data_IF_034610313788
#
_entry.id   IF_034610313788
#
_cell.length_a   1.000
_cell.length_b   1.000
_cell.length_c   1.000
_cell.angle_alpha   90.00
_cell.angle_beta   90.00
_cell.angle_gamma   90.00
#
_symmetry.space_group_name_H-M   'P 1'
#
loop_
_entity.id
_entity.type
_entity.pdbx_description
1 polymer ?
#
# COMPACT_ATOMS: atom_id res chain seq x y z
N UNK A 1 89.54 -13.54 15.92
CA UNK A 1 88.07 -13.87 15.41
C UNK A 1 87.42 -15.19 16.02
N UNK A 2 87.33 -15.47 17.26
CA UNK A 2 86.43 -15.83 18.43
C UNK A 2 85.50 -15.42 19.09
N UNK A 3 86.00 -14.13 19.11
CA UNK A 3 85.01 -13.18 20.22
C UNK A 3 83.76 -12.74 19.10
N UNK A 4 84.22 -12.10 18.32
CA UNK A 4 82.85 -11.47 17.09
C UNK A 4 81.99 -12.97 16.51
N UNK A 5 82.39 -13.80 16.58
CA UNK A 5 81.33 -14.73 15.96
C UNK A 5 80.71 -15.95 17.79
N UNK A 6 80.95 -15.67 18.66
CA UNK A 6 80.11 -15.26 19.75
C UNK A 6 79.02 -14.19 20.47
N UNK A 7 79.26 -13.24 20.32
CA UNK A 7 78.62 -12.14 20.18
C UNK A 7 77.44 -12.20 19.07
N UNK A 8 77.64 -12.62 17.84
CA UNK A 8 77.14 -12.51 17.03
C UNK A 8 75.50 -14.27 17.00
N UNK A 9 76.30 -15.08 17.63
CA UNK A 9 75.39 -16.41 18.29
C UNK A 9 74.87 -16.01 19.24
N UNK A 10 75.09 -14.81 20.31
CA UNK A 10 74.36 -14.62 21.67
C UNK A 10 73.20 -13.57 20.71
N UNK A 11 73.64 -13.05 20.18
CA UNK A 11 72.70 -11.44 19.49
C UNK A 11 71.41 -12.61 18.79
N UNK A 12 71.50 -14.02 17.95
CA UNK A 12 71.07 -14.65 16.97
C UNK A 12 70.11 -15.36 18.30
N UNK A 13 70.40 -15.77 18.94
CA UNK A 13 69.89 -17.05 20.35
C UNK A 13 68.90 -15.66 21.00
N UNK A 14 69.43 -14.45 21.38
CA UNK A 14 67.99 -13.44 22.27
C UNK A 14 67.48 -12.92 20.82
N UNK A 15 67.20 -12.55 19.59
CA UNK A 15 66.40 -12.35 18.00
C UNK A 15 65.84 -14.00 18.62
N UNK A 16 66.11 -15.21 18.58
CA UNK A 16 65.46 -16.32 18.60
C UNK A 16 64.41 -16.60 19.94
N UNK A 17 64.63 -16.10 21.02
CA UNK A 17 63.86 -16.07 21.88
C UNK A 17 62.64 -14.76 22.06
N UNK A 18 63.16 -13.96 21.63
CA UNK A 18 62.00 -12.86 21.25
C UNK A 18 61.03 -13.42 20.24
N UNK A 19 61.65 -14.05 19.20
CA UNK A 19 60.71 -14.26 18.31
C UNK A 19 59.77 -15.44 18.45
N UNK A 20 60.19 -16.50 19.61
CA UNK A 20 59.59 -17.49 20.13
C UNK A 20 58.70 -17.02 21.15
N UNK A 21 58.78 -15.68 22.26
CA UNK A 21 57.94 -15.12 23.10
C UNK A 21 56.58 -14.05 22.67
N UNK A 22 56.78 -13.56 21.28
CA UNK A 22 56.16 -12.78 20.66
C UNK A 22 55.21 -13.65 20.01
N UNK A 23 55.61 -14.70 19.38
CA UNK A 23 54.66 -16.17 18.75
C UNK A 23 53.83 -16.45 19.52
N UNK A 24 54.49 -16.93 21.00
CA UNK A 24 53.50 -17.51 21.61
C UNK A 24 52.61 -16.38 22.30
N UNK A 25 52.89 -15.21 22.59
CA UNK A 25 52.04 -13.81 23.13
C UNK A 25 50.64 -13.79 21.88
N UNK A 26 51.02 -13.96 20.88
CA UNK A 26 50.32 -13.55 19.83
C UNK A 26 49.16 -14.90 19.63
N UNK A 27 49.32 -16.39 19.86
CA UNK A 27 49.20 -17.62 19.68
C UNK A 27 47.86 -17.52 20.95
N UNK A 28 48.61 -17.14 21.97
CA UNK A 28 47.69 -16.96 23.59
C UNK A 28 46.62 -16.09 23.01
N UNK A 29 46.86 -15.03 22.56
CA UNK A 29 46.17 -13.92 22.46
C UNK A 29 44.99 -14.52 21.15
N UNK A 30 45.62 -14.61 20.34
CA UNK A 30 44.32 -15.04 19.18
C UNK A 30 43.74 -16.46 19.75
N UNK A 31 44.43 -17.36 20.62
CA UNK A 31 43.53 -18.18 21.18
C UNK A 31 41.86 -17.60 22.45
N UNK A 32 42.53 -16.77 22.71
CA UNK A 32 41.80 -16.21 23.46
C UNK A 32 40.60 -15.12 23.11
N UNK A 33 40.71 -14.69 21.74
CA UNK A 33 39.75 -14.36 20.91
C UNK A 33 39.07 -15.12 20.40
N UNK A 34 39.61 -16.08 20.23
CA UNK A 34 38.61 -16.69 19.21
C UNK A 34 37.73 -17.48 20.20
N UNK A 35 38.10 -17.56 21.40
CA UNK A 35 36.52 -17.88 22.37
C UNK A 35 35.68 -16.95 22.42
N UNK A 36 35.58 -15.51 21.96
CA UNK A 36 34.56 -14.69 22.20
C UNK A 36 33.25 -15.30 21.26
N UNK A 37 33.00 -16.63 21.28
CA UNK A 37 31.69 -16.93 21.04
C UNK A 37 30.60 -16.14 21.72
N UNK A 38 29.98 -14.88 21.06
CA UNK A 38 28.99 -14.41 20.90
C UNK A 38 27.54 -15.06 21.22
N UNK A 39 27.67 -15.92 22.15
CA UNK A 39 26.59 -16.54 22.94
C UNK A 39 25.44 -15.63 23.39
N UNK A 40 24.19 -15.20 22.89
CA UNK A 40 23.13 -14.33 23.48
C UNK A 40 22.36 -15.44 24.14
N UNK A 41 22.91 -15.51 25.33
CA UNK A 41 22.25 -15.67 26.54
C UNK A 41 21.23 -15.36 26.57
N UNK A 42 19.93 -15.68 26.43
CA UNK A 42 18.80 -15.04 27.28
C UNK A 42 18.18 -15.56 28.40
N UNK A 43 18.76 -14.90 29.25
CA UNK A 43 19.06 -16.01 30.75
C UNK A 43 17.05 -15.80 31.31
N UNK A 44 16.59 -16.92 31.17
CA UNK A 44 15.23 -16.40 31.24
C UNK A 44 14.75 -17.08 32.77
N UNK A 45 15.49 -16.72 33.47
CA UNK A 45 15.61 -17.34 34.94
C UNK A 45 14.80 -16.60 35.92
N UNK A 46 13.69 -15.90 35.62
CA UNK A 46 12.71 -15.51 35.89
C UNK A 46 11.16 -15.48 35.77
N UNK A 47 10.04 -16.36 36.02
CA UNK A 47 8.87 -16.94 35.51
C UNK A 47 8.20 -15.58 35.07
N UNK A 48 8.50 -14.47 35.67
CA UNK A 48 7.97 -12.92 34.85
C UNK A 48 8.21 -12.30 33.86
N UNK A 49 9.26 -12.75 32.95
CA UNK A 49 9.97 -12.41 31.65
C UNK A 49 9.29 -13.84 30.66
N UNK A 50 9.21 -15.03 31.03
CA UNK A 50 7.95 -15.83 30.33
C UNK A 50 6.92 -15.26 29.94
N UNK A 51 6.36 -15.16 31.47
CA UNK A 51 4.79 -14.49 31.31
C UNK A 51 4.64 -13.36 30.24
N UNK A 52 5.51 -12.27 30.45
CA UNK A 52 5.94 -11.34 29.67
C UNK A 52 6.10 -11.47 28.08
N UNK A 53 6.89 -12.51 27.61
CA UNK A 53 6.76 -12.75 26.48
C UNK A 53 5.77 -13.53 25.78
N UNK A 54 5.11 -14.51 26.58
CA UNK A 54 3.89 -15.14 26.08
C UNK A 54 2.61 -14.15 25.92
N UNK A 55 2.30 -13.19 26.90
CA UNK A 55 2.04 -12.07 26.88
C UNK A 55 1.64 -11.24 25.77
N UNK A 56 2.84 -11.05 25.83
CA UNK A 56 3.30 -9.99 24.05
C UNK A 56 2.75 -10.79 22.84
N UNK A 57 3.19 -11.99 22.67
CA UNK A 57 2.96 -13.48 21.43
C UNK A 57 1.46 -13.49 21.56
N UNK A 58 0.95 -13.44 22.48
CA UNK A 58 -0.52 -13.48 22.43
C UNK A 58 -1.76 -12.07 22.45
N UNK A 59 -0.54 -10.79 22.26
CA UNK A 59 -1.15 -10.12 22.02
C UNK A 59 -0.41 -9.45 20.34
N UNK A 60 0.50 -10.07 20.01
CA UNK A 60 0.61 -10.24 18.75
C UNK A 60 -0.15 -10.89 17.29
N UNK A 61 -0.65 -12.05 18.46
CA UNK A 61 -1.48 -12.81 17.77
C UNK A 61 -3.03 -12.21 17.08
N UNK A 62 -3.80 -11.53 18.68
CA UNK A 62 -4.62 -10.89 18.60
C UNK A 62 -4.43 -10.22 17.65
N UNK A 63 -3.71 -9.05 17.20
CA UNK A 63 -3.69 -7.80 16.20
C UNK A 63 -3.17 -8.66 14.74
N UNK A 64 -2.82 -9.77 14.68
CA UNK A 64 -2.24 -10.35 13.53
C UNK A 64 -3.68 -10.75 13.19
N UNK A 65 -4.30 -11.72 13.75
CA UNK A 65 -5.88 -12.21 13.18
C UNK A 65 -7.02 -10.74 12.99
N UNK A 66 -6.78 -9.60 14.28
CA UNK A 66 -7.73 -8.52 14.21
C UNK A 66 -7.45 -7.90 12.26
N UNK A 67 -6.12 -7.73 12.06
CA UNK A 67 -5.33 -7.47 10.85
C UNK A 67 -5.77 -8.27 9.86
N UNK A 68 -6.19 -9.56 9.83
CA UNK A 68 -6.33 -10.39 8.65
C UNK A 68 -8.12 -10.13 8.71
N UNK A 69 -8.43 -9.85 9.45
CA UNK A 69 -9.85 -9.59 9.28
C UNK A 69 -10.28 -8.21 8.75
N UNK A 70 -9.73 -7.73 9.22
CA UNK A 70 -9.84 -6.09 8.48
C UNK A 70 -9.26 -6.01 6.93
N UNK A 71 -8.49 -6.51 6.37
CA UNK A 71 -7.71 -6.73 5.19
C UNK A 71 -9.08 -7.49 4.23
N UNK A 72 -9.27 -8.33 5.27
CA UNK A 72 -10.81 -9.60 4.28
C UNK A 72 -11.78 -8.63 4.38
N UNK A 73 -12.13 -7.72 5.33
CA UNK A 73 -13.51 -6.61 5.03
C UNK A 73 -13.71 -5.81 4.06
N UNK A 74 -12.24 -5.10 4.30
CA UNK A 74 -12.19 -4.19 3.01
C UNK A 74 -12.15 -4.93 1.62
N UNK A 75 -11.52 -5.40 1.60
CA UNK A 75 -11.43 -6.19 0.56
C UNK A 75 -13.10 -6.85 -0.25
N UNK A 76 -13.67 -7.75 0.95
CA UNK A 76 -15.21 -7.54 0.43
C UNK A 76 -16.16 -6.52 0.38
N UNK A 77 -15.68 -5.76 1.13
CA UNK A 77 -16.37 -4.12 0.75
C UNK A 77 -16.42 -3.57 -0.79
N UNK A 78 -15.12 -3.87 -0.97
CA UNK A 78 -14.56 -2.97 -2.36
C UNK A 78 -15.48 -3.87 -3.77
N UNK A 79 -15.31 -5.57 -3.26
CA UNK A 79 -15.59 -6.51 -4.41
C UNK A 79 -17.56 -6.27 -4.39
N UNK A 80 -18.36 -6.00 -3.18
CA UNK A 80 -19.24 -5.64 -3.10
C UNK A 80 -19.97 -3.73 -3.77
N UNK A 81 -19.39 -3.00 -3.65
CA UNK A 81 -19.24 -2.06 -4.08
C UNK A 81 -19.03 -2.33 -5.68
N UNK A 82 -17.94 -2.66 -6.09
CA UNK A 82 -18.18 -2.85 -7.82
C UNK A 82 -19.31 -4.07 -8.49
N UNK A 83 -19.95 -5.39 -7.21
CA UNK A 83 -20.54 -5.82 -8.05
C UNK A 83 -22.22 -5.27 -7.83
N UNK A 84 -22.40 -4.17 -6.75
CA UNK A 84 -23.39 -3.04 -6.99
C UNK A 84 -23.55 -2.70 -7.89
N UNK A 85 -22.26 -1.22 -8.33
CA UNK A 85 -21.96 -0.16 -9.34
C UNK A 85 -22.21 -1.22 -10.52
N UNK A 86 -21.87 -2.68 -11.37
CA UNK A 86 -22.03 -3.02 -12.23
C UNK A 86 -23.67 -3.70 -12.29
N UNK A 87 -23.89 -4.25 -11.35
CA UNK A 87 -25.94 -4.42 -11.18
C UNK A 87 -26.48 -3.30 -12.01
N UNK A 88 -25.97 -2.20 -11.33
CA UNK A 88 -26.49 -0.55 -11.64
C UNK A 88 -26.21 -0.30 -12.67
N UNK A 89 -25.48 -0.30 -13.63
CA UNK A 89 -24.98 -0.17 -15.06
C UNK A 89 -25.80 -0.96 -16.05
N UNK A 90 -25.55 -2.27 -15.53
CA UNK A 90 -26.68 -3.43 -16.46
C UNK A 90 -28.07 -3.08 -16.53
N UNK A 91 -28.54 -2.28 -15.64
CA UNK A 91 -29.84 -1.67 -15.48
C UNK A 91 -31.01 -3.07 -15.42
N UNK A 92 -31.29 -4.26 -16.09
CA UNK A 92 -31.27 -5.61 -14.91
C UNK A 92 -30.56 -6.78 -15.05
N UNK A 93 -30.86 -7.37 -13.95
CA UNK A 93 -29.89 -8.28 -13.50
C UNK A 93 -31.41 -9.53 -13.60
N UNK A 94 -30.61 -10.61 -14.17
CA UNK A 94 -31.31 -12.01 -14.61
C UNK A 94 -30.75 -12.86 -13.19
N UNK A 95 -31.64 -13.46 -13.18
CA UNK A 95 -30.91 -14.77 -11.75
C UNK A 95 -29.68 -15.33 -12.51
N UNK A 96 -29.49 -15.78 -13.42
CA UNK A 96 -28.72 -16.47 -14.20
C UNK A 96 -27.00 -15.62 -14.05
N UNK A 97 -27.61 -14.20 -14.39
CA UNK A 97 -26.16 -13.19 -14.57
C UNK A 97 -25.98 -12.65 -13.08
N UNK A 98 -26.57 -12.86 -11.74
CA UNK A 98 -26.46 -12.91 -10.72
C UNK A 98 -25.37 -13.97 -10.73
N UNK A 99 -25.73 -15.17 -10.22
CA UNK A 99 -24.97 -16.25 -10.35
C UNK A 99 -23.58 -16.29 -10.89
N UNK A 100 -23.59 -16.00 -11.80
CA UNK A 100 -22.58 -15.62 -12.90
C UNK A 100 -21.35 -14.27 -11.96
N UNK A 101 -22.12 -13.43 -11.37
CA UNK A 101 -21.32 -12.48 -10.93
C UNK A 101 -20.67 -12.72 -9.75
N UNK A 102 -21.91 -13.96 -8.85
CA UNK A 102 -21.11 -14.21 -7.39
C UNK A 102 -20.33 -14.61 -7.81
N UNK A 103 -20.45 -16.28 -8.75
CA UNK A 103 -18.96 -17.18 -8.85
C UNK A 103 -17.13 -16.61 -9.24
N UNK A 104 -18.03 -15.21 -10.41
CA UNK A 104 -16.59 -14.58 -10.49
C UNK A 104 -16.53 -14.05 -9.16
N UNK A 105 -16.60 -13.77 -8.49
CA UNK A 105 -15.98 -12.92 -7.26
C UNK A 105 -15.89 -13.86 -6.05
N UNK A 106 -16.92 -15.25 -5.96
CA UNK A 106 -16.21 -15.92 -4.56
C UNK A 106 -15.45 -17.45 -4.94
N UNK A 107 -15.96 -18.62 -5.18
CA UNK A 107 -14.68 -19.67 -5.24
C UNK A 107 -13.77 -19.32 -6.35
N UNK A 108 -14.45 -19.20 -7.50
CA UNK A 108 -13.95 -19.09 -9.13
C UNK A 108 -13.48 -17.46 -9.13
N UNK A 109 -12.58 -17.24 -8.38
CA UNK A 109 -12.72 -15.70 -8.44
C UNK A 109 -11.34 -15.81 -9.84
N UNK A 110 -11.78 -14.62 -11.04
CA UNK A 110 -11.30 -14.42 -11.84
C UNK A 110 -10.88 -12.81 -12.09
N UNK A 111 -9.37 -12.75 -11.47
CA UNK A 111 -9.15 -11.29 -11.31
C UNK A 111 -9.48 -10.10 -12.62
N UNK A 112 -8.68 -11.17 -13.94
CA UNK A 112 -8.94 -10.52 -15.14
C UNK A 112 -10.10 -9.88 -15.33
N UNK A 113 -11.18 -10.64 -15.26
CA UNK A 113 -12.57 -10.51 -15.75
C UNK A 113 -13.11 -9.30 -14.53
N UNK A 114 -12.43 -9.18 -13.05
CA UNK A 114 -13.21 -8.24 -12.41
C UNK A 114 -12.24 -6.84 -12.53
N UNK A 115 -11.05 -6.80 -12.95
CA UNK A 115 -10.48 -5.62 -13.48
C UNK A 115 -11.14 -5.15 -14.90
N UNK A 116 -11.18 -6.03 -15.93
CA UNK A 116 -12.41 -5.75 -16.84
C UNK A 116 -14.30 -5.31 -16.50
N UNK A 117 -14.06 -5.88 -15.51
CA UNK A 117 -15.35 -5.45 -15.16
C UNK A 117 -15.69 -3.95 -14.27
N UNK A 118 -14.67 -3.75 -13.62
CA UNK A 118 -13.95 -2.30 -13.22
C UNK A 118 -13.89 -0.62 -14.20
N UNK A 119 -13.05 -1.58 -14.92
CA UNK A 119 -13.14 -0.46 -16.18
C UNK A 119 -13.97 0.00 -17.29
N UNK A 120 -14.61 -1.12 -17.44
CA UNK A 120 -16.05 -1.43 -17.80
C UNK A 120 -17.34 0.26 -17.14
N UNK A 121 -17.11 -0.44 -15.65
CA UNK A 121 -17.90 0.31 -15.13
C UNK A 121 -17.79 1.92 -14.87
N UNK A 122 -16.23 1.96 -14.70
CA UNK A 122 -15.84 3.24 -14.92
C UNK A 122 -16.34 4.17 -16.05
N UNK A 123 -15.82 3.52 -17.05
CA UNK A 123 -16.13 3.95 -18.31
C UNK A 123 -17.54 4.72 -18.52
N UNK A 124 -18.34 3.97 -18.19
CA UNK A 124 -19.88 3.90 -18.13
C UNK A 124 -20.53 5.12 -16.93
N UNK A 125 -19.78 5.39 -16.07
CA UNK A 125 -20.10 6.22 -14.84
C UNK A 125 -19.48 7.68 -15.40
N UNK A 126 -18.25 7.64 -16.10
CA UNK A 126 -17.53 8.35 -16.82
C UNK A 126 -18.68 9.17 -17.90
N UNK A 127 -18.93 8.27 -18.26
CA UNK A 127 -19.52 8.85 -19.52
C UNK A 127 -21.52 9.49 -19.36
N UNK A 128 -21.79 9.02 -18.34
CA UNK A 128 -23.25 9.31 -17.31
C UNK A 128 -22.60 10.49 -17.18
N UNK A 129 -21.92 10.91 -16.28
CA UNK A 129 -21.38 11.90 -15.69
C UNK A 129 -21.33 12.98 -16.47
N UNK A 130 -20.49 12.76 -17.97
CA UNK A 130 -20.56 13.83 -19.06
C UNK A 130 -21.68 14.28 -19.95
N UNK A 131 -22.28 13.14 -19.55
CA UNK A 131 -23.73 13.39 -21.08
C UNK A 131 -24.64 14.09 -19.41
N UNK A 132 -24.72 13.83 -18.39
CA UNK A 132 -25.78 14.66 -17.31
C UNK A 132 -24.93 16.42 -17.45
N UNK A 133 -23.66 16.76 -17.38
CA UNK A 133 -23.00 18.11 -17.37
C UNK A 133 -23.90 18.80 -19.00
N UNK A 134 -23.19 17.87 -20.16
CA UNK A 134 -24.10 18.28 -21.42
C UNK A 134 -25.19 18.44 -21.61
N UNK A 135 -25.90 17.99 -21.25
CA UNK A 135 -27.57 18.17 -20.50
C UNK A 135 -27.97 19.32 -20.00
N UNK A 136 -26.99 19.62 -18.68
CA UNK A 136 -27.25 21.16 -17.46
C UNK A 136 -26.88 22.02 -18.65
N UNK A 137 -25.68 21.79 -19.19
CA UNK A 137 -25.43 23.57 -19.88
C UNK A 137 -25.98 23.53 -21.33
N UNK A 138 -26.81 22.29 -21.33
CA UNK A 138 -27.90 22.64 -22.85
C UNK A 138 -29.27 23.63 -22.37
N UNK A 139 -29.46 23.25 -21.14
CA UNK A 139 -30.86 23.65 -20.54
C UNK A 139 -30.16 24.95 -19.60
N UNK A 140 -28.99 25.04 -19.50
CA UNK A 140 -28.90 26.79 -19.11
C UNK A 140 -28.72 27.79 -20.39
N UNK A 141 -28.37 26.84 -21.83
CA UNK A 141 -28.38 28.05 -22.63
C UNK A 141 -29.76 28.59 -23.23
N UNK A 142 -30.74 27.21 -22.86
CA UNK A 142 -31.83 27.39 -23.67
C UNK A 142 -32.69 28.54 -22.59
N UNK A 143 -32.35 28.45 -21.46
CA UNK A 143 -32.77 29.21 -20.17
C UNK A 143 -32.30 30.48 -21.07
N UNK A 144 -31.63 30.88 -21.06
CA UNK A 144 -30.83 32.17 -21.40
C UNK A 144 -31.23 32.91 -22.58
N UNK A 145 -31.19 31.73 -23.49
CA UNK A 145 -31.95 32.42 -25.09
C UNK A 145 -33.52 32.82 -25.24
N UNK A 146 -34.27 31.95 -23.88
CA UNK A 146 -35.71 32.60 -23.73
C UNK A 146 -35.92 33.32 -22.68
N UNK A 147 -35.11 33.86 -21.77
CA UNK A 147 -34.96 35.08 -20.97
C UNK A 147 -34.14 36.56 -22.16
N UNK A 148 -33.88 36.21 -23.05
CA UNK A 148 -33.23 37.12 -24.22
C UNK A 148 -34.35 37.41 -24.96
N UNK A 149 -35.08 36.22 -25.22
CA UNK A 149 -36.26 36.84 -26.28
C UNK A 149 -37.83 37.57 -25.72
N UNK A 150 -37.75 37.05 -24.38
CA UNK A 150 -38.81 37.45 -23.56
C UNK A 150 -38.30 39.06 -23.53
N UNK A 151 -37.25 39.34 -23.30
CA UNK A 151 -37.18 40.88 -23.20
C UNK A 151 -36.86 41.37 -24.32
N UNK A 152 -36.34 40.91 -25.11
CA UNK A 152 -36.81 41.31 -26.81
C UNK A 152 -38.14 41.78 -26.94
N UNK A 153 -39.25 40.55 -27.09
CA UNK A 153 -40.54 40.65 -27.27
C UNK A 153 -40.98 42.06 -26.58
N UNK A 154 -40.71 42.19 -24.97
CA UNK A 154 -41.08 43.39 -24.21
C UNK A 154 -40.45 44.64 -24.18
N UNK A 155 -39.11 44.75 -25.03
CA UNK A 155 -38.89 45.82 -25.68
C UNK A 155 -39.76 46.56 -27.00
N UNK A 156 -39.90 45.48 -27.72
CA UNK A 156 -40.81 45.72 -28.98
C UNK A 156 -42.44 46.17 -28.16
N UNK A 157 -42.66 45.55 -27.85
CA UNK A 157 -44.51 45.99 -27.19
C UNK A 157 -44.25 47.43 -26.79
N UNK A 158 -43.61 47.95 -26.22
CA UNK A 158 -43.37 49.33 -25.65
C UNK A 158 -43.27 50.22 -26.47
N UNK A 159 -42.18 50.09 -27.39
CA UNK A 159 -42.11 50.72 -28.87
C UNK A 159 -43.03 51.10 -30.01
N UNK A 160 -44.07 49.93 -29.75
CA UNK A 160 -45.32 50.27 -30.95
C UNK A 160 -46.58 50.80 -29.85
N UNK A 161 -46.70 50.58 -28.68
CA UNK A 161 -47.58 51.26 -27.46
C UNK A 161 -47.33 53.10 -27.66
N UNK A 162 -45.85 53.52 -27.40
CA UNK A 162 -45.61 54.88 -27.39
C UNK A 162 -46.08 55.45 -28.81
N UNK A 163 -46.58 55.49 -29.81
CA UNK A 163 -46.62 55.86 -31.19
C UNK A 163 -47.78 56.71 -30.67
N UNK A 164 -47.79 58.78 -31.28
CA UNK A 164 -48.56 59.42 -30.99
C UNK A 164 -50.05 59.03 -32.04
N UNK A 165 -50.92 58.79 -31.39
CA UNK A 165 -51.80 59.22 -32.08
C UNK A 165 -52.19 60.43 -32.92
N UNK A 166 -52.04 60.35 -34.05
CA UNK A 166 -52.03 61.78 -34.42
C UNK A 166 -54.37 62.27 -34.92
#
# INVERSE_FOLDING_TARGET
MSEIHNEQRKNQEKVENLFCETNDTIRKNAVKTSNINHHFSLSVESPYTLGSFFVMFVIIVILSVALYFSVRTDKVQADNDLKYRYVKMKGEATPEQLVELENLFGPNRDNERIEQMREDVETYEEAVQRQATLTEQARLKEQAARELDSKAKSIKDKSITDEPKK
#
